data_IF_719944144656
#
_entry.id   IF_719944144656
#
_cell.length_a   1.000
_cell.length_b   1.000
_cell.length_c   1.000
_cell.angle_alpha   90.00
_cell.angle_beta   90.00
_cell.angle_gamma   90.00
#
_symmetry.space_group_name_H-M   'P 1'
#
loop_
_entity.id
_entity.type
_entity.pdbx_description
1 polymer ?
#
# COMPACT_ATOMS: atom_id res chain seq x y z
N UNK A 1 -22.31 -7.64 9.31
CA UNK A 1 -21.41 -7.13 10.58
C UNK A 1 -20.55 -6.03 10.53
N UNK A 2 -20.57 -4.79 10.71
CA UNK A 2 -19.94 -3.69 10.88
C UNK A 2 -19.31 -3.22 11.97
N UNK A 3 -18.04 -3.08 11.86
CA UNK A 3 -17.02 -2.87 13.69
C UNK A 3 -16.58 -2.00 13.42
N UNK A 4 -16.71 -0.65 14.20
CA UNK A 4 -16.50 0.64 14.75
C UNK A 4 -15.31 0.52 15.75
N UNK A 5 -14.34 1.35 15.49
CA UNK A 5 -13.49 1.54 16.93
C UNK A 5 -13.57 2.98 16.97
N UNK A 6 -13.14 3.69 18.15
CA UNK A 6 -13.73 4.75 19.21
C UNK A 6 -12.01 5.33 19.09
N UNK A 7 -12.03 6.92 19.37
CA UNK A 7 -10.85 7.45 19.53
C UNK A 7 -10.28 7.70 20.76
N UNK A 8 -11.31 7.09 21.98
CA UNK A 8 -10.25 7.55 23.07
C UNK A 8 -9.58 6.84 24.33
N UNK A 9 -9.06 6.15 23.65
CA UNK A 9 -8.12 4.55 23.73
C UNK A 9 -7.06 5.05 22.89
N UNK A 10 -6.07 5.33 23.72
CA UNK A 10 -4.57 4.60 23.47
C UNK A 10 -4.77 2.82 23.41
N UNK A 11 -4.60 2.45 22.11
CA UNK A 11 -4.36 0.85 22.48
C UNK A 11 -2.99 0.21 22.09
N UNK A 12 -2.58 -0.78 22.97
CA UNK A 12 -1.30 -1.51 22.82
C UNK A 12 -1.47 -2.13 21.35
N UNK A 13 -2.83 -3.15 21.33
CA UNK A 13 -2.63 -3.47 20.07
C UNK A 13 -4.43 -3.72 19.83
N UNK A 14 -5.18 -3.57 18.29
CA UNK A 14 -5.53 -3.90 17.74
C UNK A 14 -5.73 -4.74 17.00
N UNK A 15 -6.75 -5.89 17.27
CA UNK A 15 -6.41 -7.33 16.31
C UNK A 15 -8.43 -7.35 16.06
N UNK A 16 -8.02 -7.55 14.54
CA UNK A 16 -9.63 -7.33 14.19
C UNK A 16 -9.72 -9.05 13.04
N UNK A 17 -10.59 -9.91 13.54
CA UNK A 17 -10.55 -10.86 12.31
C UNK A 17 -12.14 -11.29 11.73
N UNK A 18 -12.04 -11.10 10.31
CA UNK A 18 -13.65 -11.04 9.76
C UNK A 18 -13.81 -11.50 8.71
N UNK A 19 -14.84 -12.56 8.92
CA UNK A 19 -15.02 -13.07 6.95
C UNK A 19 -15.16 -12.13 5.56
N UNK A 20 -16.68 -11.36 6.29
CA UNK A 20 -17.16 -11.13 4.89
C UNK A 20 -17.98 -9.29 5.26
N UNK A 21 -18.03 -8.96 6.51
CA UNK A 21 -17.97 -7.94 7.04
C UNK A 21 -16.95 -6.41 6.93
N UNK A 22 -17.93 -5.56 6.88
CA UNK A 22 -16.92 -4.14 6.93
C UNK A 22 -16.24 -3.71 8.01
N UNK A 23 -14.62 -3.96 8.18
CA UNK A 23 -13.72 -3.53 9.33
C UNK A 23 -13.66 -1.39 9.11
N UNK A 24 -13.92 -0.35 9.69
CA UNK A 24 -13.57 0.42 9.86
C UNK A 24 -13.16 1.44 11.00
N UNK A 25 -11.75 1.42 11.22
CA UNK A 25 -11.18 2.06 12.16
C UNK A 25 -10.64 3.89 11.64
N UNK A 26 -11.12 4.58 12.17
CA UNK A 26 -10.91 6.09 11.97
C UNK A 26 -10.62 6.76 13.22
N UNK A 27 -9.68 7.78 13.04
CA UNK A 27 -8.43 8.91 13.87
C UNK A 27 -8.47 7.71 15.20
N UNK A 28 -7.31 7.47 14.79
CA UNK A 28 -6.93 6.16 16.12
C UNK A 28 -5.30 5.94 16.37
N UNK A 29 -5.16 5.79 17.25
CA UNK A 29 -3.55 5.51 17.61
C UNK A 29 -3.47 4.17 18.45
N UNK A 30 -2.77 3.59 17.74
CA UNK A 30 -2.64 2.04 18.56
C UNK A 30 -0.79 2.02 18.21
N UNK A 31 -0.20 1.13 18.73
CA UNK A 31 1.05 0.56 18.78
C UNK A 31 1.28 -0.53 17.78
N UNK A 32 0.24 -1.16 17.53
CA UNK A 32 -0.13 -2.14 16.63
C UNK A 32 -1.79 -2.81 15.86
N UNK A 33 -1.59 -2.44 14.71
CA UNK A 33 -2.76 -2.84 13.87
C UNK A 33 -2.82 -3.97 13.16
N UNK A 34 -3.31 -4.78 13.20
CA UNK A 34 -3.54 -6.42 12.78
C UNK A 34 -4.75 -7.13 12.39
N UNK A 35 -5.14 -6.80 11.03
CA UNK A 35 -6.79 -7.10 10.56
C UNK A 35 -6.58 -8.14 9.75
N UNK A 36 -7.34 -9.20 9.85
CA UNK A 36 -7.25 -10.44 9.05
C UNK A 36 -8.74 -10.23 8.28
N UNK A 37 -9.00 -10.56 6.94
CA UNK A 37 -10.03 -10.29 6.55
C UNK A 37 -10.28 -11.49 5.18
N UNK A 38 -11.50 -12.53 4.54
CA UNK A 38 -11.17 -13.12 4.05
C UNK A 38 -11.89 -12.46 2.85
N UNK A 39 -13.06 -11.96 2.97
CA UNK A 39 -14.21 -11.53 1.31
C UNK A 39 -14.62 -9.72 1.88
N UNK A 40 -14.19 -9.41 2.91
CA UNK A 40 -14.60 -8.13 3.69
C UNK A 40 -13.86 -7.02 3.09
N UNK A 41 -14.24 -5.60 3.40
CA UNK A 41 -13.55 -4.70 3.16
C UNK A 41 -13.38 -3.84 4.59
N UNK A 42 -11.64 -3.59 4.58
CA UNK A 42 -10.83 -2.57 5.55
C UNK A 42 -10.79 -1.65 5.04
N UNK A 43 -11.61 -0.63 5.73
CA UNK A 43 -11.31 1.03 5.41
C UNK A 43 -10.11 1.53 7.20
N UNK A 44 -9.39 2.27 6.79
CA UNK A 44 -8.74 3.27 7.46
C UNK A 44 -8.42 4.10 7.32
N UNK A 45 -8.59 5.54 8.47
CA UNK A 45 -8.93 6.59 8.39
C UNK A 45 -8.36 7.31 9.00
N UNK A 46 -7.53 8.11 8.86
CA UNK A 46 -6.47 8.96 9.91
C UNK A 46 -6.01 8.47 11.06
N UNK A 47 -5.02 7.19 10.30
CA UNK A 47 -4.29 5.87 11.54
C UNK A 47 -2.96 6.37 11.93
N UNK A 48 -2.44 6.82 12.84
CA UNK A 48 -1.12 6.74 13.43
C UNK A 48 -0.91 5.36 13.98
N UNK A 49 -0.02 4.77 13.79
CA UNK A 49 0.53 3.88 14.66
C UNK A 49 2.12 3.16 13.76
N UNK A 50 2.88 2.71 14.74
CA UNK A 50 4.13 2.34 14.60
C UNK A 50 4.09 1.22 13.59
N UNK A 51 2.99 -0.01 13.58
CA UNK A 51 2.87 -1.34 12.70
C UNK A 51 1.86 -1.56 12.11
N UNK A 52 1.01 -1.91 10.95
CA UNK A 52 0.36 -1.84 10.52
C UNK A 52 0.57 -3.25 9.45
N UNK A 53 -0.49 -4.18 9.93
CA UNK A 53 -0.89 -5.37 9.08
C UNK A 53 -1.45 -5.75 8.65
N UNK A 54 -2.01 -5.96 7.58
CA UNK A 54 -3.84 -6.25 7.06
C UNK A 54 -3.55 -7.28 5.67
N UNK A 55 -4.12 -7.94 6.16
CA UNK A 55 -4.44 -8.79 4.94
C UNK A 55 -5.65 -9.27 4.51
N UNK A 56 -6.05 -9.72 3.55
CA UNK A 56 -7.70 -9.87 2.62
C UNK A 56 -7.15 -10.93 1.46
N UNK A 57 -8.30 -12.18 1.50
CA UNK A 57 -8.37 -13.24 0.64
C UNK A 57 -8.70 -12.22 -0.48
N UNK A 58 -10.36 -12.22 -0.42
CA UNK A 58 -10.94 -11.35 -1.82
C UNK A 58 -10.97 -9.85 -1.18
N UNK A 59 -10.97 -9.47 -0.16
CA UNK A 59 -11.39 -8.04 0.33
C UNK A 59 -10.87 -6.99 -0.46
N UNK A 60 -11.17 -5.76 -0.32
CA UNK A 60 -10.66 -4.67 -0.28
C UNK A 60 -10.08 -4.13 0.77
N UNK A 61 -8.88 -3.40 0.45
CA UNK A 61 -8.30 -2.76 1.51
C UNK A 61 -8.19 -1.08 0.88
N UNK A 62 -8.59 -0.20 1.46
CA UNK A 62 -8.59 1.21 1.57
C UNK A 62 -8.30 1.84 2.98
N UNK A 63 -7.13 2.32 2.36
CA UNK A 63 -6.31 3.31 3.46
C UNK A 63 -6.25 4.97 3.33
N UNK A 64 -6.40 5.61 4.22
CA UNK A 64 -6.08 6.75 3.43
C UNK A 64 -5.61 8.34 5.21
N UNK A 65 -4.74 8.87 4.61
CA UNK A 65 -4.49 9.29 5.51
C UNK A 65 -3.72 8.87 6.74
N UNK A 66 -2.77 8.15 6.40
CA UNK A 66 -2.03 6.78 7.43
C UNK A 66 -1.22 6.97 7.79
N UNK A 67 -0.60 7.30 9.10
CA UNK A 67 1.01 7.43 9.30
C UNK A 67 1.63 6.33 10.36
N UNK A 68 2.53 5.67 9.17
CA UNK A 68 3.41 4.44 10.37
C UNK A 68 4.61 4.24 10.15
N UNK A 69 5.53 3.12 10.57
CA UNK A 69 6.84 3.17 10.47
C UNK A 69 6.95 2.18 9.36
N UNK A 70 5.62 0.62 9.85
CA UNK A 70 6.26 -0.06 8.83
C UNK A 70 4.44 -0.63 8.35
N UNK A 71 4.43 -0.69 7.42
CA UNK A 71 2.83 -1.47 7.03
C UNK A 71 3.08 -2.41 5.99
N UNK A 72 2.17 -3.41 5.88
CA UNK A 72 2.09 -4.51 5.66
C UNK A 72 0.90 -4.64 5.44
N UNK A 73 0.64 -4.85 3.88
CA UNK A 73 -0.68 -5.17 3.28
C UNK A 73 -1.11 -6.60 2.14
N UNK A 74 -1.15 -7.01 2.12
CA UNK A 74 -1.62 -8.35 1.32
C UNK A 74 -3.04 -8.81 1.19
N UNK A 75 -3.32 -8.68 -0.31
CA UNK A 75 -4.33 -9.89 -0.82
C UNK A 75 -4.34 -10.86 -2.03
N UNK A 76 -5.29 -11.80 -2.27
CA UNK A 76 -5.43 -12.70 -3.27
C UNK A 76 -5.64 -12.33 -4.22
N UNK A 77 -7.01 -11.55 -3.97
CA UNK A 77 -7.79 -11.47 -5.59
C UNK A 77 -8.08 -9.67 -5.41
N UNK A 78 -8.07 -8.88 -4.13
CA UNK A 78 -8.88 -7.99 -3.71
C UNK A 78 -7.56 -6.54 -4.22
N UNK A 79 -8.73 -5.56 -4.18
CA UNK A 79 -7.99 -4.35 -4.24
C UNK A 79 -7.74 -3.47 -3.11
N UNK A 80 -5.80 -3.26 -3.24
CA UNK A 80 -4.90 -2.05 -2.43
C UNK A 80 -5.14 -0.86 -2.59
N UNK A 81 -6.19 0.16 -1.79
CA UNK A 81 -5.58 1.12 -2.51
C UNK A 81 -4.99 2.06 -1.19
N UNK A 82 -3.79 2.66 -1.08
CA UNK A 82 -3.30 3.40 -0.13
C UNK A 82 -2.78 5.18 -0.79
N UNK A 83 -3.97 5.91 0.08
CA UNK A 83 -4.08 7.45 -0.15
C UNK A 83 -3.51 8.12 0.88
N UNK A 84 -2.08 8.76 0.66
CA UNK A 84 -1.66 10.00 1.68
C UNK A 84 -1.04 8.67 2.75
N UNK A 85 -0.29 7.67 2.48
CA UNK A 85 -0.33 6.78 3.70
C UNK A 85 1.57 6.74 3.16
N UNK A 86 2.02 7.22 4.37
CA UNK A 86 3.26 7.64 4.84
C UNK A 86 3.95 6.37 6.14
N UNK A 87 5.02 6.04 5.40
CA UNK A 87 6.19 4.92 6.22
C UNK A 87 6.71 4.02 5.07
N UNK A 88 7.18 3.05 5.78
CA UNK A 88 7.80 1.79 4.88
C UNK A 88 6.72 1.20 4.38
N UNK A 89 6.39 1.20 3.25
CA UNK A 89 5.29 -0.26 2.75
C UNK A 89 5.71 -1.16 1.91
N UNK A 90 5.35 -2.48 2.32
CA UNK A 90 5.09 -3.67 1.86
C UNK A 90 3.82 -4.15 1.16
N UNK A 91 3.05 -4.07 -0.14
CA UNK A 91 2.21 -4.23 -0.39
C UNK A 91 2.36 -5.55 -1.40
N UNK A 92 1.29 -6.45 -1.44
CA UNK A 92 1.37 -7.53 -2.28
C UNK A 92 0.02 -7.80 -2.74
N UNK A 93 -0.01 -8.41 -4.03
CA UNK A 93 -1.50 -9.03 -4.28
C UNK A 93 -0.93 -10.54 -5.25
N UNK A 94 -1.99 -11.41 -5.77
CA UNK A 94 -1.69 -12.20 -6.59
C UNK A 94 -2.49 -11.97 -7.83
N UNK A 95 -3.73 -11.65 -8.15
CA UNK A 95 -4.79 -11.54 -9.06
C UNK A 95 -5.68 -10.00 -8.65
N UNK A 96 -4.99 -8.86 -8.19
CA UNK A 96 -5.74 -7.69 -7.82
C UNK A 96 -4.67 -6.77 -8.17
N UNK A 97 -4.93 -5.44 -7.86
CA UNK A 97 -4.63 -3.73 -7.94
C UNK A 97 -3.94 -3.55 -6.60
N UNK A 98 -3.10 -2.94 -7.42
CA UNK A 98 -1.86 -2.34 -6.04
C UNK A 98 -1.98 -0.45 -6.31
N UNK A 99 -2.84 0.26 -5.63
CA UNK A 99 -2.87 1.66 -5.94
C UNK A 99 -1.90 2.78 -4.96
N UNK A 100 -0.69 3.08 -4.91
CA UNK A 100 -0.02 4.14 -3.95
C UNK A 100 -0.75 5.98 -4.92
N UNK A 101 -1.01 6.97 -3.48
CA UNK A 101 -1.16 7.62 -4.07
C UNK A 101 -0.59 8.54 -2.86
N UNK A 102 0.36 9.38 -3.24
CA UNK A 102 1.15 10.10 -1.93
C UNK A 102 2.10 11.28 -2.55
N UNK A 103 2.41 12.53 -1.36
CA UNK A 103 3.10 13.60 -1.96
C UNK A 103 4.14 13.38 -2.24
N UNK A 104 5.21 12.43 -1.90
CA UNK A 104 6.61 12.15 -2.66
C UNK A 104 7.08 10.97 -2.11
N UNK A 105 8.06 10.55 -2.97
CA UNK A 105 8.56 8.92 -3.26
C UNK A 105 9.96 8.95 -2.22
N UNK A 106 10.42 10.30 -1.55
CA UNK A 106 11.79 10.12 -0.82
C UNK A 106 11.65 8.87 0.29
N UNK A 107 11.25 7.67 0.12
CA UNK A 107 11.34 6.54 1.05
C UNK A 107 10.76 5.12 0.33
N UNK A 108 11.06 4.34 1.13
CA UNK A 108 11.19 2.64 0.62
C UNK A 108 9.74 2.17 0.26
N UNK A 109 9.50 1.44 -0.71
CA UNK A 109 8.43 0.76 -1.10
C UNK A 109 8.72 -0.34 -1.47
N UNK A 110 8.06 -1.29 -1.49
CA UNK A 110 8.25 -3.02 -2.05
C UNK A 110 6.96 -3.17 -2.26
N UNK A 111 6.46 -2.97 -3.62
CA UNK A 111 5.24 -3.43 -4.16
C UNK A 111 5.39 -5.00 -5.40
N UNK A 112 4.61 -6.04 -5.15
CA UNK A 112 4.60 -6.94 -5.96
C UNK A 112 2.95 -7.64 -6.26
N UNK A 113 3.06 -7.87 -7.53
CA UNK A 113 2.11 -8.86 -7.80
C UNK A 113 2.08 -9.35 -8.90
N UNK A 114 1.14 -11.08 -9.13
CA UNK A 114 1.72 -11.92 -10.02
C UNK A 114 1.04 -11.69 -10.81
N UNK A 115 -0.78 -11.52 -10.99
CA UNK A 115 -1.72 -11.08 -12.36
C UNK A 115 -2.07 -9.94 -11.82
N UNK A 116 -1.47 -8.73 -12.15
CA UNK A 116 -2.29 -7.11 -11.75
C UNK A 116 -1.36 -5.74 -11.76
N UNK A 117 -2.28 -4.96 -11.63
CA UNK A 117 -1.52 -3.81 -12.14
C UNK A 117 -0.47 -3.18 -10.26
N UNK A 118 0.35 -2.30 -10.40
CA UNK A 118 1.15 -1.55 -9.52
C UNK A 118 1.02 -0.25 -10.11
N UNK A 119 0.08 0.74 -9.25
CA UNK A 119 0.29 2.32 -9.79
C UNK A 119 0.43 2.95 -8.74
N UNK A 120 1.28 3.98 -9.16
CA UNK A 120 1.89 4.93 -8.34
C UNK A 120 1.68 6.16 -8.76
N UNK A 121 0.68 7.30 -7.68
CA UNK A 121 0.70 8.64 -8.37
C UNK A 121 1.34 9.10 -7.31
N UNK A 122 2.54 9.76 -7.49
CA UNK A 122 3.16 11.16 -6.74
C UNK A 122 2.62 12.81 -7.32
N UNK A 123 2.61 13.54 -6.03
CA UNK A 123 2.70 14.84 -6.45
C UNK A 123 3.61 15.89 -6.89
N UNK A 124 4.77 15.26 -6.54
CA UNK A 124 5.92 15.80 -6.61
C UNK A 124 7.14 14.88 -7.33
N UNK A 125 7.52 15.31 -8.27
CA UNK A 125 8.96 14.23 -9.01
C UNK A 125 9.62 14.34 -8.38
N UNK A 126 9.95 12.91 -8.31
CA UNK A 126 11.05 12.33 -6.98
C UNK A 126 12.27 12.96 -7.26
N UNK A 127 13.18 13.06 -6.25
CA UNK A 127 14.70 13.72 -6.48
C UNK A 127 15.63 12.95 -6.12
N UNK A 128 15.49 11.79 -5.07
CA UNK A 128 16.41 10.59 -4.80
C UNK A 128 16.00 9.29 -4.55
N UNK A 129 15.76 8.23 -6.10
CA UNK A 129 15.29 7.15 -5.59
C UNK A 129 15.69 6.25 -6.87
N UNK A 130 15.75 5.30 -6.57
CA UNK A 130 16.24 4.11 -7.38
C UNK A 130 14.94 3.12 -8.01
N UNK A 131 14.80 3.41 -8.29
CA UNK A 131 13.55 2.54 -9.17
C UNK A 131 14.11 0.97 -9.38
N UNK A 132 13.67 0.02 -9.10
CA UNK A 132 13.61 -1.24 -9.33
C UNK A 132 12.91 -2.07 -9.88
N UNK A 133 12.17 -1.94 -11.04
CA UNK A 133 11.26 -2.46 -11.77
C UNK A 133 11.77 -4.04 -12.37
N UNK A 134 10.74 -4.96 -11.84
CA UNK A 134 11.14 -5.77 -12.76
C UNK A 134 9.14 -6.30 -13.39
N UNK A 135 8.87 -6.87 -15.07
CA UNK A 135 7.74 -7.26 -15.67
C UNK A 135 8.12 -8.60 -16.59
N UNK A 136 7.69 -9.47 -16.18
CA UNK A 136 7.98 -10.67 -17.02
C UNK A 136 6.98 -10.73 -18.22
N UNK A 137 5.89 -10.31 -18.09
CA UNK A 137 4.86 -10.85 -19.30
C UNK A 137 3.55 -9.32 -19.09
N UNK A 138 4.30 -7.70 -19.35
CA UNK A 138 3.41 -6.53 -19.82
C UNK A 138 4.53 -5.70 -19.99
N UNK A 139 4.36 -4.64 -19.21
CA UNK A 139 4.75 -3.18 -19.41
C UNK A 139 5.18 -2.15 -18.30
N UNK A 140 6.14 -1.78 -18.04
CA UNK A 140 6.56 -0.63 -16.95
C UNK A 140 6.76 0.99 -17.95
N UNK A 141 5.79 1.67 -17.11
CA UNK A 141 5.77 3.21 -17.17
C UNK A 141 6.45 4.01 -16.22
N UNK A 142 7.42 4.52 -16.68
CA UNK A 142 7.64 5.07 -15.54
C UNK A 142 8.15 6.32 -15.13
N UNK A 143 7.25 7.54 -14.94
CA UNK A 143 7.41 9.34 -15.29
C UNK A 143 6.97 9.52 -16.56
N UNK A 144 6.68 8.49 -17.34
CA UNK A 144 6.67 8.91 -18.83
C UNK A 144 8.25 8.96 -19.51
N UNK A 145 8.97 8.81 -18.65
CA UNK A 145 10.44 8.64 -19.01
C UNK A 145 11.18 8.04 -19.36
N UNK A 146 10.42 6.65 -18.63
CA UNK A 146 11.60 5.28 -18.62
C UNK A 146 10.42 3.76 -18.36
N UNK A 147 10.86 2.87 -18.98
CA UNK A 147 10.43 1.61 -19.05
C UNK A 147 10.67 0.43 -17.91
N UNK A 148 11.63 0.59 -17.27
CA UNK A 148 12.35 -0.33 -16.25
C UNK A 148 13.26 0.34 -15.17
N UNK A 149 13.95 -0.20 -14.73
CA UNK A 149 15.31 0.03 -13.57
C UNK A 149 15.17 1.44 -14.01
N UNK A 150 15.72 2.58 -12.96
CA UNK A 150 16.57 3.55 -13.27
C UNK A 150 16.67 4.58 -12.03
N UNK A 151 17.67 5.27 -11.75
CA UNK A 151 17.96 5.62 -10.61
C UNK A 151 17.92 7.77 -11.16
N UNK A 152 17.38 8.17 -10.33
CA UNK A 152 17.22 9.29 -9.90
C UNK A 152 17.90 10.14 -8.73
N UNK A 153 18.75 11.13 -8.83
CA UNK A 153 19.54 11.44 -7.42
C UNK A 153 20.41 10.65 -7.39
N UNK A 154 20.92 10.61 -6.08
CA UNK A 154 21.82 10.04 -5.36
C UNK A 154 21.40 8.44 -5.15
N UNK A 155 19.73 8.27 -5.29
CA UNK A 155 19.21 6.74 -5.47
C UNK A 155 19.38 6.00 -4.17
N UNK A 156 19.23 6.67 -2.96
CA UNK A 156 19.13 6.91 -1.76
C UNK A 156 18.26 5.91 -1.27
N UNK A 157 16.56 6.09 -1.65
CA UNK A 157 15.29 5.15 -1.43
C UNK A 157 15.01 4.46 -2.89
N UNK A 158 14.77 3.56 -1.86
CA UNK A 158 14.63 2.04 -3.01
C UNK A 158 12.91 2.24 -2.80
N UNK A 159 12.77 1.85 -4.11
CA UNK A 159 11.29 1.70 -4.54
C UNK A 159 11.57 0.24 -5.31
N UNK A 160 10.94 -0.55 -5.11
CA UNK A 160 11.02 -2.16 -5.64
C UNK A 160 9.50 -2.27 -6.33
N UNK A 161 9.35 -2.82 -7.35
CA UNK A 161 7.97 -3.02 -8.02
C UNK A 161 8.28 -4.10 -9.45
N UNK A 162 7.38 -4.72 -9.27
CA UNK A 162 7.24 -6.67 -9.37
C UNK A 162 5.83 -6.40 -9.85
N UNK A 163 6.02 -7.13 -10.78
CA UNK A 163 4.24 -8.46 -11.98
C UNK A 163 5.30 -9.36 -11.90
N UNK A 164 4.81 -10.84 -12.43
CA UNK A 164 4.81 -11.44 -13.19
C UNK A 164 3.68 -11.42 -14.72
N UNK A 165 2.68 -11.02 -14.09
CA UNK A 165 1.80 -10.78 -15.71
C UNK A 165 0.91 -9.26 -15.75
N UNK A 166 1.36 -8.23 -15.89
CA UNK A 166 0.31 -7.17 -15.51
C UNK A 166 1.13 -5.84 -16.19
N UNK A 167 0.69 -4.47 -15.27
CA UNK A 167 1.29 -3.14 -15.72
C UNK A 167 1.90 -2.33 -14.27
N UNK A 168 3.02 -1.85 -14.70
CA UNK A 168 3.67 -1.17 -13.46
C UNK A 168 3.32 0.30 -13.74
N UNK A 169 2.92 1.24 -13.33
CA UNK A 169 2.96 2.66 -13.71
C UNK A 169 3.33 3.53 -12.46
N UNK A 170 4.28 4.33 -12.83
CA UNK A 170 4.43 5.46 -12.12
C UNK A 170 4.37 6.76 -13.08
N UNK A 171 3.24 7.79 -12.07
CA UNK A 171 3.19 9.26 -12.94
C UNK A 171 3.22 10.30 -11.80
N UNK A 172 3.42 11.38 -12.14
CA UNK A 172 2.97 12.43 -11.60
C UNK A 172 1.88 12.46 -11.18
N UNK A 173 0.99 13.07 -10.41
CA UNK A 173 -0.78 13.87 -10.50
C UNK A 173 -0.72 14.91 -11.27
#
# INVERSE_FOLDING_TARGET
>A
FKFRISPEKQYDSLKVSNNNGYVSAKKLNATHFNINTSNGHVELRGINSPKIIAEANNGIMDFKDVLAQNIHVKSNNGRIMLDHVEGEIEGQTKNGSLTLKTNELDRNLNFMTHNGKINIETEKEPTNVQFNVSVDNGSANILNKYNGNTVIGKGENIIKLNTHNGNITVKNQ
#
